data_IF_824664073823
#
_entry.id   IF_824664073823
#
_cell.length_a   1.000
_cell.length_b   1.000
_cell.length_c   1.000
_cell.angle_alpha   90.00
_cell.angle_beta   90.00
_cell.angle_gamma   90.00
#
_symmetry.space_group_name_H-M   'P 1'
#
loop_
_entity.id
_entity.type
_entity.pdbx_description
1 polymer ?
#
# COMPACT_ATOMS: atom_id res chain seq x y z
N UNK A 1 -45.76 -27.26 -23.58
CA UNK A 1 -45.48 -27.54 -22.23
C UNK A 1 -43.83 -27.81 -22.40
N UNK A 2 -43.59 -27.13 -20.71
CA UNK A 2 -42.52 -27.21 -20.02
C UNK A 2 -41.13 -27.81 -20.33
N UNK A 3 -39.78 -27.27 -20.74
CA UNK A 3 -38.74 -27.84 -20.67
C UNK A 3 -37.60 -26.67 -20.64
N UNK A 4 -38.39 -25.36 -20.03
CA UNK A 4 -37.39 -24.02 -20.38
C UNK A 4 -36.79 -23.67 -18.76
N UNK A 5 -37.56 -24.65 -17.42
CA UNK A 5 -37.01 -24.01 -16.24
C UNK A 5 -36.70 -24.25 -15.10
N UNK A 6 -35.74 -25.62 -15.51
CA UNK A 6 -35.18 -26.83 -15.02
C UNK A 6 -33.36 -26.20 -14.78
N UNK A 7 -32.88 -25.74 -15.96
CA UNK A 7 -31.81 -25.92 -15.97
C UNK A 7 -31.03 -24.21 -14.69
N UNK A 8 -31.82 -23.58 -15.15
CA UNK A 8 -31.80 -22.02 -14.59
C UNK A 8 -31.81 -22.04 -13.38
N UNK A 9 -32.59 -23.11 -12.75
CA UNK A 9 -32.70 -23.19 -10.73
C UNK A 9 -31.28 -24.07 -10.40
N UNK A 10 -30.85 -24.56 -11.16
CA UNK A 10 -29.63 -25.58 -10.74
C UNK A 10 -28.60 -24.50 -10.82
N UNK A 11 -28.34 -23.88 -11.79
CA UNK A 11 -27.22 -23.33 -11.60
C UNK A 11 -27.30 -21.77 -10.35
N UNK A 12 -28.70 -21.54 -10.75
CA UNK A 12 -28.64 -20.61 -9.30
C UNK A 12 -28.62 -21.24 -7.64
N UNK A 13 -28.34 -21.96 -7.40
CA UNK A 13 -28.25 -22.85 -6.57
C UNK A 13 -27.00 -23.76 -6.06
N UNK A 14 -25.90 -23.84 -6.95
CA UNK A 14 -24.29 -23.50 -6.72
C UNK A 14 -23.99 -22.73 -6.87
N UNK A 15 -24.78 -21.31 -7.04
CA UNK A 15 -24.07 -19.49 -6.80
C UNK A 15 -24.55 -19.58 -5.91
N UNK A 16 -25.13 -20.26 -5.10
CA UNK A 16 -25.76 -19.21 -3.71
C UNK A 16 -25.20 -20.22 -2.45
N UNK A 17 -24.71 -21.56 -3.18
CA UNK A 17 -23.56 -22.28 -1.94
C UNK A 17 -22.01 -21.65 -2.01
N UNK A 18 -21.99 -21.01 -2.86
CA UNK A 18 -20.28 -20.50 -2.82
C UNK A 18 -20.79 -18.73 -1.67
N UNK A 19 -22.08 -18.48 -1.30
CA UNK A 19 -22.19 -17.01 -0.81
C UNK A 19 -22.12 -17.64 1.20
N UNK A 20 -22.35 -18.76 1.53
CA UNK A 20 -22.35 -19.56 2.83
C UNK A 20 -21.17 -19.74 3.35
N UNK A 21 -19.99 -19.55 2.86
CA UNK A 21 -18.70 -19.82 3.75
C UNK A 21 -18.00 -18.25 3.89
N UNK A 22 -19.39 -17.57 4.86
CA UNK A 22 -19.15 -16.49 5.33
C UNK A 22 -18.93 -17.27 6.78
N UNK A 23 -17.27 -17.85 7.09
CA UNK A 23 -17.21 -18.19 8.73
C UNK A 23 -17.33 -17.38 9.90
N UNK A 24 -18.69 -17.39 10.37
CA UNK A 24 -18.32 -16.70 11.35
C UNK A 24 -17.07 -17.16 12.51
N UNK A 25 -15.87 -16.70 12.01
CA UNK A 25 -14.99 -17.11 13.46
C UNK A 25 -15.51 -15.63 13.92
N UNK A 26 -15.67 -16.04 15.25
CA UNK A 26 -15.28 -14.99 15.90
C UNK A 26 -14.13 -14.19 15.33
N UNK A 27 -14.34 -12.73 15.48
CA UNK A 27 -13.08 -11.63 15.06
C UNK A 27 -12.55 -11.87 16.35
N UNK A 28 -11.05 -12.80 16.30
CA UNK A 28 -10.30 -12.05 17.89
C UNK A 28 -10.05 -10.89 17.49
N UNK A 29 -11.13 -10.60 18.66
CA UNK A 29 -10.82 -8.45 19.11
C UNK A 29 -9.34 -7.99 18.44
N UNK A 30 -8.86 -7.50 17.50
CA UNK A 30 -7.97 -7.26 16.89
C UNK A 30 -7.54 -6.45 17.17
N UNK A 31 -7.10 -5.84 18.64
CA UNK A 31 -7.04 -4.28 18.91
C UNK A 31 -6.58 -3.14 17.86
N UNK A 32 -7.19 -2.43 17.57
CA UNK A 32 -6.91 -1.61 16.22
C UNK A 32 -5.39 -0.67 16.71
N UNK A 33 -4.35 -1.33 15.34
CA UNK A 33 -3.17 -0.30 15.93
C UNK A 33 -3.20 1.02 15.82
N UNK A 34 -3.04 1.62 16.88
CA UNK A 34 -2.55 2.84 17.51
C UNK A 34 -1.44 3.41 17.01
N UNK A 35 -1.48 4.23 15.64
CA UNK A 35 -0.63 4.98 15.38
C UNK A 35 0.23 5.87 16.28
N UNK A 36 1.46 5.56 16.60
CA UNK A 36 2.09 6.88 17.78
C UNK A 36 1.81 8.16 17.27
N UNK A 37 1.19 9.24 18.49
CA UNK A 37 1.22 10.73 17.72
C UNK A 37 1.87 11.67 17.36
N UNK A 38 3.35 10.90 17.66
CA UNK A 38 4.71 11.68 17.06
C UNK A 38 4.39 12.07 15.26
N UNK A 39 4.23 10.25 14.84
CA UNK A 39 4.18 10.06 13.59
C UNK A 39 3.17 11.18 12.30
N UNK A 40 1.92 11.45 13.67
CA UNK A 40 1.09 12.68 12.88
C UNK A 40 1.90 14.30 13.10
N UNK A 41 2.99 14.27 13.36
CA UNK A 41 3.69 15.77 13.72
C UNK A 41 3.66 16.34 12.38
N UNK A 42 2.72 17.47 12.12
CA UNK A 42 3.07 18.27 11.01
C UNK A 42 3.68 19.52 10.93
N UNK A 43 4.39 19.49 12.65
CA UNK A 43 5.34 20.44 12.39
C UNK A 43 6.45 20.33 11.89
N UNK A 44 7.08 19.22 11.54
CA UNK A 44 7.91 19.17 10.91
C UNK A 44 7.83 19.16 9.85
N UNK A 45 7.10 19.78 8.54
CA UNK A 45 6.91 20.09 7.20
C UNK A 45 7.86 21.39 6.94
N UNK A 46 8.79 21.22 6.22
CA UNK A 46 9.77 22.49 6.24
C UNK A 46 10.03 22.38 4.18
N UNK A 47 9.59 23.35 3.97
CA UNK A 47 9.79 23.41 2.74
C UNK A 47 10.81 24.90 2.31
N UNK A 48 11.49 24.82 1.20
CA UNK A 48 12.70 25.87 0.87
C UNK A 48 12.28 26.50 -0.23
N UNK A 49 11.75 27.95 0.15
CA UNK A 49 11.27 28.44 -1.27
C UNK A 49 11.70 29.94 -0.81
N UNK A 50 11.79 31.00 -1.86
CA UNK A 50 12.62 32.50 -1.60
C UNK A 50 11.48 33.33 -1.58
N UNK A 51 11.59 34.33 -0.83
CA UNK A 51 10.56 35.42 -0.08
C UNK A 51 9.88 36.17 -2.05
N UNK A 52 11.17 35.70 -2.82
CA UNK A 52 10.69 36.47 -4.30
C UNK A 52 9.86 36.01 -4.87
N UNK A 53 10.28 34.73 -4.57
CA UNK A 53 9.21 33.43 -5.75
C UNK A 53 7.87 33.78 -5.45
N UNK A 54 7.86 33.90 -3.34
CA UNK A 54 6.02 34.00 -3.07
C UNK A 54 5.59 35.12 -3.39
N UNK A 55 5.71 36.32 -3.78
CA UNK A 55 5.57 37.46 -3.92
C UNK A 55 5.43 37.45 -5.68
N UNK A 56 5.99 36.66 -6.24
CA UNK A 56 5.64 36.52 -8.07
C UNK A 56 4.46 35.74 -7.89
N UNK A 57 4.06 34.92 -6.84
CA UNK A 57 3.32 34.27 -6.95
C UNK A 57 1.50 34.35 -6.79
N UNK A 58 1.71 35.25 -5.57
CA UNK A 58 1.01 36.10 -4.80
C UNK A 58 0.40 37.11 -5.59
N UNK A 59 1.38 38.01 -6.65
CA UNK A 59 1.21 38.44 -7.20
C UNK A 59 0.26 38.25 -8.78
N UNK A 60 0.37 37.01 -9.11
CA UNK A 60 -0.24 36.74 -10.30
C UNK A 60 -1.64 36.40 -10.10
N UNK A 61 -2.05 37.44 -11.35
CA UNK A 61 -3.64 36.80 -11.78
C UNK A 61 -4.00 35.37 -12.16
N UNK A 62 -4.87 34.90 -10.96
CA UNK A 62 -5.23 33.51 -11.31
C UNK A 62 -6.31 33.69 -12.22
N UNK A 63 -6.80 33.03 -13.71
CA UNK A 63 -7.84 32.80 -14.03
C UNK A 63 -8.89 32.22 -13.56
N UNK A 64 -10.22 32.03 -13.43
CA UNK A 64 -11.38 31.17 -13.06
C UNK A 64 -11.49 29.83 -13.63
N UNK A 65 -10.85 29.70 -14.72
CA UNK A 65 -10.76 28.32 -15.30
C UNK A 65 -9.10 28.07 -15.73
N UNK A 66 -8.08 28.42 -14.81
CA UNK A 66 -6.88 28.03 -14.67
C UNK A 66 -6.33 26.37 -15.41
N UNK A 67 -7.17 25.92 -14.76
CA UNK A 67 -6.91 24.13 -15.26
C UNK A 67 -7.29 23.85 -16.24
N UNK A 68 -7.55 24.43 -17.27
CA UNK A 68 -7.38 24.35 -18.61
C UNK A 68 -6.80 25.24 -19.14
N UNK A 69 -5.68 25.54 -18.89
CA UNK A 69 -4.45 26.34 -19.35
C UNK A 69 -3.47 25.53 -20.08
N UNK A 70 -3.41 25.54 -21.53
CA UNK A 70 -2.54 24.17 -22.19
C UNK A 70 -1.41 24.03 -22.17
N UNK A 71 -0.67 25.26 -21.39
CA UNK A 71 0.95 25.59 -20.89
C UNK A 71 1.09 25.04 -19.36
N UNK A 72 1.73 23.68 -19.43
CA UNK A 72 1.53 23.54 -18.40
C UNK A 72 2.58 23.61 -17.53
N UNK A 73 3.27 24.42 -17.57
CA UNK A 73 4.16 25.46 -16.74
C UNK A 73 3.53 26.23 -16.19
N UNK A 74 2.74 27.37 -16.90
CA UNK A 74 1.78 28.30 -16.45
C UNK A 74 0.80 27.82 -15.94
N UNK A 75 0.02 26.52 -16.19
CA UNK A 75 -0.59 25.85 -15.17
C UNK A 75 -0.79 25.50 -13.66
N UNK A 76 0.68 25.08 -13.57
CA UNK A 76 1.14 24.63 -12.02
C UNK A 76 1.58 26.01 -11.60
N UNK A 77 1.78 27.05 -12.17
CA UNK A 77 2.43 28.22 -11.49
C UNK A 77 0.77 28.74 -10.77
N UNK A 78 -0.08 28.70 -11.71
CA UNK A 78 -1.58 29.14 -11.71
C UNK A 78 -2.46 28.37 -10.10
N UNK A 79 -1.72 26.96 -9.97
CA UNK A 79 -2.16 25.77 -9.14
C UNK A 79 -1.66 26.71 -7.95
N UNK A 80 0.03 26.95 -7.44
CA UNK A 80 0.66 27.09 -6.64
C UNK A 80 0.18 28.34 -6.06
N UNK A 81 -0.16 29.49 -7.03
CA UNK A 81 -0.93 31.02 -6.68
C UNK A 81 -1.93 30.73 -6.46
N UNK A 82 -2.97 29.73 -6.85
CA UNK A 82 -4.06 29.36 -6.12
C UNK A 82 -4.43 28.88 -4.29
N UNK A 83 -3.41 28.05 -4.27
CA UNK A 83 -2.86 27.24 -2.95
C UNK A 83 -2.42 28.58 -2.01
N UNK A 84 -1.76 29.31 -2.46
CA UNK A 84 -1.24 30.04 -1.65
C UNK A 84 -2.13 31.18 -1.38
N UNK A 85 -2.97 31.56 -2.23
CA UNK A 85 -4.33 32.85 -1.92
C UNK A 85 -5.48 32.19 -1.17
N UNK A 86 -5.60 30.45 -1.51
CA UNK A 86 -6.23 30.37 -0.46
C UNK A 86 -5.94 29.96 0.78
N UNK A 87 -4.30 29.36 1.55
CA UNK A 87 -4.23 28.79 2.63
C UNK A 87 -2.80 29.60 3.49
N UNK A 88 -2.78 31.00 2.14
CA UNK A 88 -1.36 31.32 2.59
C UNK A 88 -0.09 30.93 2.69
N UNK A 89 1.05 31.46 3.09
CA UNK A 89 2.15 31.00 3.07
C UNK A 89 2.70 29.91 4.25
N UNK A 90 2.56 28.47 3.82
CA UNK A 90 2.78 27.83 4.74
C UNK A 90 3.57 26.24 4.43
N UNK A 91 4.50 25.67 4.74
CA UNK A 91 5.03 24.53 4.15
C UNK A 91 4.59 23.61 3.32
N UNK A 92 3.04 23.48 4.10
CA UNK A 92 2.47 22.26 3.47
C UNK A 92 1.63 22.44 1.96
N UNK A 93 1.46 23.78 1.75
CA UNK A 93 1.01 24.52 0.05
C UNK A 93 2.24 24.31 -0.56
N UNK A 94 3.16 24.44 -0.34
CA UNK A 94 4.41 24.41 -0.84
C UNK A 94 4.81 22.90 -1.29
N UNK A 95 4.69 22.03 -0.68
CA UNK A 95 4.91 20.68 -0.71
C UNK A 95 3.75 20.26 -1.52
N UNK A 96 2.73 20.18 -1.55
CA UNK A 96 1.49 19.75 -2.16
C UNK A 96 1.71 20.75 -3.69
N UNK A 97 2.18 22.12 -3.96
CA UNK A 97 2.81 22.67 -5.09
C UNK A 97 3.45 22.33 -5.86
N UNK A 98 4.56 21.51 -5.25
CA UNK A 98 5.43 21.27 -5.48
C UNK A 98 5.11 19.77 -6.61
N UNK A 99 4.41 19.04 -6.00
CA UNK A 99 4.50 17.47 -6.06
C UNK A 99 3.01 17.48 -7.18
N UNK A 100 2.28 18.42 -7.56
CA UNK A 100 1.41 18.74 -8.50
C UNK A 100 1.88 19.31 -9.64
N UNK A 101 2.74 20.27 -9.30
CA UNK A 101 3.75 20.44 -10.43
C UNK A 101 4.61 19.26 -11.52
N UNK A 102 5.56 18.59 -10.55
CA UNK A 102 5.91 17.62 -10.99
C UNK A 102 4.60 16.67 -11.94
N UNK A 103 3.62 16.08 -11.23
CA UNK A 103 2.44 15.86 -12.10
C UNK A 103 1.74 16.66 -13.06
N UNK A 104 1.82 17.69 -13.34
CA UNK A 104 1.33 18.70 -14.45
C UNK A 104 2.18 18.36 -15.01
N UNK A 105 3.93 18.23 -14.81
CA UNK A 105 5.31 18.59 -16.29
C UNK A 105 5.51 17.26 -16.80
N UNK A 106 4.84 16.05 -15.58
CA UNK A 106 5.34 14.94 -16.27
C UNK A 106 4.43 13.73 -16.39
N UNK A 107 2.76 14.30 -16.07
CA UNK A 107 1.78 13.66 -16.59
C UNK A 107 1.59 12.43 -15.27
N UNK A 108 2.88 12.11 -14.35
CA UNK A 108 2.79 10.82 -13.08
C UNK A 108 3.37 11.55 -11.86
N UNK A 109 3.06 10.61 -10.65
CA UNK A 109 3.24 11.61 -9.68
C UNK A 109 4.39 10.25 -8.91
N UNK A 110 5.72 10.90 -8.75
CA UNK A 110 6.30 9.56 -8.48
C UNK A 110 7.01 9.89 -6.91
N UNK A 111 6.93 9.09 -6.02
CA UNK A 111 7.69 9.42 -4.60
C UNK A 111 9.12 8.66 -4.64
N UNK A 112 9.81 8.94 -4.30
CA UNK A 112 11.10 8.46 -4.22
C UNK A 112 11.38 7.67 -3.10
N UNK A 113 10.73 7.90 -1.91
CA UNK A 113 10.80 7.70 -0.59
C UNK A 113 9.82 7.20 0.00
N UNK A 114 9.33 6.36 1.50
CA UNK A 114 8.24 6.43 2.13
C UNK A 114 8.18 7.85 2.59
N UNK A 115 9.23 8.96 3.22
CA UNK A 115 8.91 10.08 4.20
C UNK A 115 8.74 11.01 3.35
N UNK A 116 8.89 11.45 1.85
CA UNK A 116 8.25 11.95 0.71
C UNK A 116 6.72 11.75 0.64
N UNK A 117 5.94 10.51 0.54
CA UNK A 117 4.85 10.19 0.47
C UNK A 117 3.81 10.33 1.17
N UNK A 118 4.93 10.39 2.92
CA UNK A 118 4.11 10.85 4.01
C UNK A 118 4.06 12.64 4.51
N UNK A 119 5.27 12.94 4.16
CA UNK A 119 5.10 14.52 4.08
C UNK A 119 4.20 14.80 3.25
N UNK A 120 4.10 14.19 1.75
CA UNK A 120 3.07 14.88 0.90
C UNK A 120 1.17 14.74 1.58
N UNK A 121 1.11 13.77 1.69
CA UNK A 121 -0.18 12.91 2.61
C UNK A 121 -0.29 13.90 3.67
N UNK A 122 0.39 14.15 4.71
CA UNK A 122 0.70 15.11 5.72
C UNK A 122 0.51 16.71 5.63
N UNK A 123 0.83 17.23 4.54
CA UNK A 123 0.55 18.52 3.76
C UNK A 123 -1.11 18.47 3.29
N UNK A 124 -1.38 17.46 2.54
CA UNK A 124 -2.58 17.78 1.78
C UNK A 124 -4.04 17.78 2.85
N UNK A 125 -3.44 16.37 4.34
CA UNK A 125 -4.50 16.77 5.67
C UNK A 125 -4.66 18.10 6.72
N UNK A 126 -3.00 18.52 6.16
CA UNK A 126 -3.33 20.09 7.06
C UNK A 126 -3.96 20.81 6.19
N UNK A 127 -3.94 21.13 4.64
CA UNK A 127 -4.70 22.39 3.84
C UNK A 127 -6.25 21.61 3.73
N UNK A 128 -6.67 20.05 3.70
CA UNK A 128 -8.07 19.67 3.53
C UNK A 128 -7.98 18.37 4.80
N UNK A 129 -8.60 18.81 6.11
CA UNK A 129 -8.63 17.95 7.19
C UNK A 129 -10.02 17.19 6.87
N UNK A 130 -10.57 16.99 5.96
CA UNK A 130 -11.58 15.37 5.56
C UNK A 130 -11.42 14.35 5.83
N UNK A 131 -12.26 13.48 6.47
CA UNK A 131 -12.22 12.30 7.02
C UNK A 131 -11.48 11.52 5.91
N UNK A 132 -11.29 11.75 4.84
CA UNK A 132 -10.71 10.84 3.44
C UNK A 132 -9.54 11.23 3.80
N UNK A 133 -8.89 12.21 3.93
CA UNK A 133 -7.55 13.05 3.94
C UNK A 133 -6.79 12.26 5.17
N UNK A 134 -7.79 11.82 5.69
CA UNK A 134 -7.51 11.65 7.51
C UNK A 134 -6.91 10.20 7.54
N UNK A 135 -7.94 8.77 6.64
CA UNK A 135 -7.71 7.97 6.08
C UNK A 135 -6.30 7.41 4.98
N UNK A 136 -6.05 8.24 4.45
CA UNK A 136 -5.33 8.24 3.36
C UNK A 136 -3.92 8.43 4.20
N UNK A 137 -3.58 9.43 5.10
CA UNK A 137 -2.60 9.48 6.12
C UNK A 137 -2.51 8.62 6.90
N UNK A 138 -3.75 7.99 7.50
CA UNK A 138 -3.36 6.94 8.65
C UNK A 138 -3.37 5.41 7.83
N UNK A 139 -3.62 5.25 6.78
CA UNK A 139 -2.53 4.04 5.84
C UNK A 139 -0.92 4.40 5.80
N UNK A 140 -0.49 5.37 5.16
CA UNK A 140 0.62 6.32 4.54
C UNK A 140 1.22 5.86 5.63
N UNK A 141 1.03 6.41 7.02
CA UNK A 141 1.54 6.01 8.62
C UNK A 141 1.88 5.19 8.99
N UNK A 142 0.71 3.82 8.63
CA UNK A 142 1.16 2.35 8.29
C UNK A 142 2.23 1.93 8.07
N UNK A 143 1.87 2.22 6.84
CA UNK A 143 3.08 1.91 5.71
C UNK A 143 4.35 2.00 5.70
N UNK A 144 4.40 3.45 6.47
CA UNK A 144 5.51 3.44 7.27
C UNK A 144 6.56 3.13 7.93
N UNK A 145 5.42 2.83 9.00
CA UNK A 145 5.51 2.05 10.45
C UNK A 145 5.38 0.32 9.88
N UNK A 146 5.55 -0.23 9.30
CA UNK A 146 5.62 -1.38 8.90
C UNK A 146 6.75 -1.61 7.92
N UNK A 147 7.51 -0.22 7.43
CA UNK A 147 8.38 -0.93 6.45
C UNK A 147 9.53 -0.46 7.18
N UNK A 148 9.59 0.34 8.66
CA UNK A 148 11.03 0.87 9.58
C UNK A 148 10.58 -0.09 10.42
N UNK A 149 9.63 -0.74 11.16
CA UNK A 149 10.06 -1.66 12.12
C UNK A 149 10.81 -2.90 12.56
N UNK A 150 11.38 -3.22 13.59
CA UNK A 150 12.39 -3.85 13.78
C UNK A 150 11.93 -4.94 14.01
N UNK A 151 10.40 -4.95 14.75
CA UNK A 151 9.32 -5.69 15.81
C UNK A 151 8.55 -6.42 14.22
N UNK A 152 8.66 -7.79 14.69
CA UNK A 152 8.14 -8.57 13.60
C UNK A 152 6.54 -9.05 14.07
N UNK A 153 6.06 -8.70 15.45
CA UNK A 153 4.61 -8.87 15.81
C UNK A 153 3.69 -7.60 15.28
N UNK A 154 4.44 -6.51 15.63
CA UNK A 154 3.97 -5.30 14.58
C UNK A 154 4.18 -5.22 13.43
N UNK A 155 4.81 -6.24 12.83
CA UNK A 155 5.17 -5.60 11.47
C UNK A 155 4.01 -6.66 10.90
N UNK A 156 3.52 -8.08 11.50
CA UNK A 156 2.77 -8.87 11.48
C UNK A 156 1.08 -8.20 11.47
N UNK A 157 1.14 -7.44 12.30
CA UNK A 157 -0.01 -7.10 12.79
C UNK A 157 -0.42 -5.75 11.86
N UNK A 158 0.47 -5.05 11.68
CA UNK A 158 -0.13 -4.15 10.04
C UNK A 158 -0.33 -4.52 8.36
N UNK A 159 0.41 -5.44 8.72
CA UNK A 159 0.23 -6.37 7.39
C UNK A 159 -1.09 -7.41 7.10
N UNK A 160 -1.51 -7.94 8.29
CA UNK A 160 -2.40 -8.80 8.40
C UNK A 160 -3.92 -7.81 7.78
N UNK A 161 -3.76 -6.53 8.93
CA UNK A 161 -4.69 -5.61 8.61
C UNK A 161 -5.15 -4.98 6.84
N UNK A 162 -4.18 -4.97 6.95
CA UNK A 162 -3.58 -4.35 5.09
C UNK A 162 -4.91 -5.32 4.27
N UNK A 163 -4.17 -7.03 4.46
CA UNK A 163 -4.32 -7.98 3.62
C UNK A 163 -6.17 -8.21 3.89
N UNK A 164 -6.02 -8.56 5.12
CA UNK A 164 -8.06 -8.07 5.45
C UNK A 164 -8.63 -7.25 4.94
N UNK A 165 -8.05 -6.20 4.91
CA UNK A 165 -9.05 -5.32 4.09
C UNK A 165 -9.11 -5.33 2.55
N UNK A 166 -8.05 -5.73 2.31
CA UNK A 166 -7.74 -6.11 0.53
C UNK A 166 -8.55 -7.33 -0.02
N UNK A 167 -8.57 -8.55 0.40
CA UNK A 167 -8.81 -9.64 0.55
C UNK A 167 -10.11 -10.85 1.70
N UNK A 168 -10.30 -9.40 2.49
CA UNK A 168 -10.79 -10.11 3.14
C UNK A 168 -10.58 -11.01 4.67
N UNK A 169 -10.91 -11.37 5.76
CA UNK A 169 -10.61 -12.50 6.99
C UNK A 169 -10.20 -13.99 6.83
N UNK A 170 -9.70 -14.32 5.62
CA UNK A 170 -9.64 -15.95 4.97
C UNK A 170 -8.07 -16.36 5.38
N UNK A 171 -8.20 -17.90 5.67
CA UNK A 171 -6.85 -18.69 6.19
C UNK A 171 -5.99 -18.53 5.31
N UNK A 172 -6.08 -17.83 3.99
CA UNK A 172 -4.53 -17.17 3.16
C UNK A 172 -4.20 -15.85 3.43
N UNK A 173 -4.68 -15.42 4.31
CA UNK A 173 -4.21 -13.97 4.55
C UNK A 173 -3.20 -14.04 6.00
N UNK A 174 -3.37 -15.13 7.17
CA UNK A 174 -2.49 -16.12 8.03
C UNK A 174 -1.25 -16.53 7.15
N UNK A 175 -1.30 -17.57 6.17
CA UNK A 175 -0.26 -17.74 5.41
C UNK A 175 0.83 -16.95 5.25
N UNK A 176 0.20 -16.08 4.29
CA UNK A 176 0.65 -14.40 3.74
C UNK A 176 1.80 -14.29 4.92
N UNK A 177 1.07 -13.78 5.76
CA UNK A 177 1.52 -12.76 7.14
C UNK A 177 2.29 -13.70 7.67
N UNK A 178 2.49 -14.57 8.11
CA UNK A 178 3.30 -15.97 8.64
C UNK A 178 4.80 -15.54 7.33
N UNK A 179 4.49 -15.71 6.05
CA UNK A 179 5.60 -16.05 5.55
C UNK A 179 6.35 -14.82 5.10
N UNK A 180 5.69 -13.62 4.70
CA UNK A 180 6.40 -12.09 4.86
C UNK A 180 7.39 -12.13 5.86
N UNK A 181 6.86 -12.16 7.29
CA UNK A 181 7.40 -12.00 8.73
C UNK A 181 8.54 -12.79 8.80
N UNK A 182 8.47 -13.95 8.65
CA UNK A 182 9.53 -14.95 8.37
C UNK A 182 10.50 -14.16 7.51
N UNK A 183 10.14 -14.19 6.10
CA UNK A 183 11.52 -13.64 5.32
C UNK A 183 11.77 -12.18 5.01
N UNK A 184 10.91 -11.62 6.27
CA UNK A 184 11.37 -10.34 6.38
C UNK A 184 12.33 -9.96 7.82
N UNK A 185 12.24 -11.08 8.68
CA UNK A 185 12.86 -11.31 9.91
C UNK A 185 13.97 -12.61 10.06
N UNK A 186 14.22 -13.82 9.23
CA UNK A 186 14.60 -14.75 9.73
C UNK A 186 14.86 -15.36 8.28
N UNK A 187 14.57 -15.03 7.13
CA UNK A 187 14.26 -15.72 5.77
C UNK A 187 13.78 -17.11 6.02
N UNK A 188 13.64 -17.66 4.95
CA UNK A 188 13.20 -19.21 5.07
C UNK A 188 14.75 -20.09 4.97
N UNK A 189 15.02 -21.54 6.00
CA UNK A 189 16.03 -22.18 6.01
C UNK A 189 15.18 -23.69 5.31
N UNK A 190 16.32 -23.25 3.45
CA UNK A 190 15.71 -24.73 2.98
C UNK A 190 17.34 -25.73 3.23
N UNK A 191 16.74 -27.08 3.65
CA UNK A 191 15.08 -27.59 2.77
C UNK A 191 14.58 -27.46 3.66
N UNK A 192 14.87 -27.26 5.58
CA UNK A 192 13.92 -27.25 6.84
C UNK A 192 12.88 -26.58 6.41
N UNK A 193 12.45 -25.80 5.56
CA UNK A 193 11.64 -24.88 5.32
C UNK A 193 11.01 -24.98 4.55
N UNK A 194 10.81 -25.95 3.60
CA UNK A 194 10.69 -26.28 2.37
C UNK A 194 8.93 -26.46 2.39
N UNK A 195 8.10 -27.01 2.82
CA UNK A 195 6.68 -27.00 3.26
C UNK A 195 6.31 -25.56 3.45
N UNK A 196 6.74 -24.91 4.35
CA UNK A 196 6.44 -23.58 4.62
C UNK A 196 6.45 -22.63 3.62
N UNK A 197 7.90 -22.71 3.35
CA UNK A 197 8.03 -21.63 1.74
C UNK A 197 7.53 -21.94 0.68
N UNK A 198 6.53 -23.09 0.27
CA UNK A 198 5.92 -23.49 -0.66
C UNK A 198 4.25 -22.90 -0.68
N UNK A 199 4.25 -23.49 0.59
CA UNK A 199 2.75 -23.10 1.11
C UNK A 199 2.60 -21.42 0.83
N UNK A 200 3.34 -20.78 1.44
CA UNK A 200 3.92 -19.06 1.35
C UNK A 200 3.38 -18.63 -0.38
N UNK A 201 4.64 -19.14 -0.91
CA UNK A 201 3.98 -18.69 -2.54
C UNK A 201 2.72 -19.62 -3.25
N UNK A 202 2.33 -20.53 -2.84
CA UNK A 202 1.07 -21.28 -2.74
C UNK A 202 -0.03 -20.46 -3.08
N UNK A 203 0.08 -19.79 -2.02
CA UNK A 203 -1.03 -18.91 -1.44
C UNK A 203 -0.82 -17.79 -2.28
N UNK A 204 0.27 -17.00 -2.09
CA UNK A 204 0.56 -15.65 -3.14
C UNK A 204 0.09 -15.88 -4.37
N UNK A 205 0.23 -17.11 -4.96
CA UNK A 205 -0.20 -17.11 -6.96
C UNK A 205 -1.94 -17.40 -6.63
N UNK A 206 -2.49 -17.96 -5.14
CA UNK A 206 -4.38 -18.02 -5.70
C UNK A 206 -4.93 -16.81 -5.38
N UNK A 207 -4.16 -16.12 -4.46
CA UNK A 207 -4.17 -14.47 -4.26
C UNK A 207 -4.15 -13.33 -5.77
N UNK A 208 -2.63 -13.77 -6.01
CA UNK A 208 -2.69 -13.19 -7.22
C UNK A 208 -1.60 -13.69 -8.13
N UNK A 209 -2.66 -14.17 -9.28
CA UNK A 209 -1.96 -14.89 -10.15
C UNK A 209 -0.80 -14.63 -10.49
N UNK A 210 -0.82 -13.38 -10.86
CA UNK A 210 0.62 -12.62 -11.57
C UNK A 210 1.72 -13.21 -10.81
N UNK A 211 2.08 -13.79 -9.68
CA UNK A 211 2.76 -14.02 -8.78
C UNK A 211 3.68 -15.76 -9.38
N UNK A 212 2.72 -16.39 -10.44
CA UNK A 212 3.02 -17.58 -11.05
C UNK A 212 5.03 -17.77 -11.00
N UNK A 213 5.80 -16.92 -11.82
CA UNK A 213 7.17 -16.54 -11.45
C UNK A 213 7.85 -17.10 -10.13
N UNK A 214 7.06 -16.70 -9.33
CA UNK A 214 7.37 -16.54 -7.68
C UNK A 214 7.18 -17.78 -7.50
N UNK A 215 6.34 -18.43 -7.35
CA UNK A 215 6.41 -19.80 -7.06
C UNK A 215 6.80 -21.16 -8.29
N UNK A 216 7.27 -20.97 -9.45
CA UNK A 216 7.81 -21.59 -9.83
C UNK A 216 9.36 -21.77 -9.57
N UNK A 217 9.73 -20.33 -8.98
CA UNK A 217 11.07 -20.35 -8.64
C UNK A 217 11.24 -20.75 -7.02
N UNK A 218 10.28 -20.92 -6.81
CA UNK A 218 10.33 -21.53 -5.37
C UNK A 218 10.51 -22.84 -5.36
N UNK A 219 9.36 -23.48 -6.17
CA UNK A 219 9.24 -25.29 -6.30
C UNK A 219 10.86 -25.38 -6.87
N UNK A 220 11.70 -24.24 -7.53
CA UNK A 220 13.52 -24.79 -8.11
C UNK A 220 13.99 -25.39 -6.87
N UNK A 221 13.76 -23.97 -5.96
CA UNK A 221 14.90 -23.45 -4.87
C UNK A 221 14.84 -24.62 -4.12
N UNK A 222 13.79 -24.92 -4.06
CA UNK A 222 13.47 -26.49 -2.94
C UNK A 222 13.62 -27.64 -3.65
N UNK A 223 13.56 -28.03 -5.04
CA UNK A 223 14.16 -29.31 -5.48
C UNK A 223 15.68 -28.89 -5.32
N UNK A 224 16.51 -28.28 -5.76
CA UNK A 224 17.82 -27.60 -5.93
C UNK A 224 18.41 -28.00 -4.18
N UNK A 225 17.74 -27.40 -2.97
CA UNK A 225 17.97 -27.90 -1.56
C UNK A 225 18.42 -29.01 -1.34
N UNK A 226 16.87 -29.80 -1.39
CA UNK A 226 16.64 -31.05 -1.67
C UNK A 226 18.03 -32.01 -1.99
N UNK A 227 18.33 -31.55 -3.28
CA UNK A 227 19.31 -32.31 -3.97
C UNK A 227 20.38 -31.97 -3.12
N UNK A 228 21.01 -30.62 -2.72
CA UNK A 228 22.08 -30.72 -2.34
C UNK A 228 22.46 -31.73 -0.96
N UNK A 229 21.65 -31.86 -0.22
CA UNK A 229 21.19 -32.19 1.20
C UNK A 229 21.47 -34.00 0.88
N UNK A 230 20.95 -33.96 -0.10
CA UNK A 230 20.83 -35.66 -0.66
C UNK A 230 22.23 -36.24 -0.49
N UNK A 231 23.23 -35.20 -1.37
CA UNK A 231 24.64 -35.23 -1.96
C UNK A 231 25.55 -35.06 -0.63
N UNK A 232 25.17 -33.99 0.44
CA UNK A 232 25.97 -34.03 1.23
C UNK A 232 25.98 -35.25 2.65
N UNK A 233 24.81 -35.81 2.53
CA UNK A 233 24.58 -37.19 3.29
C UNK A 233 25.46 -38.65 2.58
N UNK A 234 25.48 -38.38 1.15
CA UNK A 234 26.21 -39.46 0.74
C UNK A 234 28.16 -39.12 0.57
N UNK A 235 28.40 -37.89 1.14
CA UNK A 235 29.58 -37.68 0.82
C UNK A 235 30.16 -38.14 2.48
N UNK A 236 29.24 -37.26 3.52
CA UNK A 236 29.35 -37.91 5.11
C UNK A 236 29.61 -39.08 5.20
N UNK A 237 29.02 -40.22 4.69
CA UNK A 237 28.48 -41.37 5.39
C UNK A 237 29.38 -42.53 4.44
#
# INVERSE_FOLDING_TARGET
>A
MMKGYFVDVITFVCLLSLTFFVGCGDPEETDPIVIPSELYDTSQLTYDISDAEIQELMALDVPTNWEQTKDPELRAKYYHANLLKQFGNIPAVHIVAAREEEKILTGVMVFTTTDEMVDFVKAQYVLWPTNHNRDILERSLKTKLRRETDDPELFAKIYREELIEQHGDIPEVDVIVKGETKLWFGGFRLPDDADEYLAYYETLYALNPSALHLLESARENVRKAKEKNVRKAKEEG
#
